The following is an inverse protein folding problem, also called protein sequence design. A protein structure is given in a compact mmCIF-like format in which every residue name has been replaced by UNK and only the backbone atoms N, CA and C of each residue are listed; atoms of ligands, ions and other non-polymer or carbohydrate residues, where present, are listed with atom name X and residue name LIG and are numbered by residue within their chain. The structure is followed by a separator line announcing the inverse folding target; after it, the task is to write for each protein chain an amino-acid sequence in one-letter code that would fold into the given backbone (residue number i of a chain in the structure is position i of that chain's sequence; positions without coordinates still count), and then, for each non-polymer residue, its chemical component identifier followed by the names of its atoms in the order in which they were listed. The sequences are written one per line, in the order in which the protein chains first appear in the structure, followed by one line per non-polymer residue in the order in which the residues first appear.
data_IF_608986537486
#
_entry.id   IF_608986537486
#
_cell.length_a   1.000
_cell.length_b   1.000
_cell.length_c   1.000
_cell.angle_alpha   90.00
_cell.angle_beta   90.00
_cell.angle_gamma   90.00
#
_symmetry.space_group_name_H-M   'P 1'
#
loop_
_entity.id
_entity.type
_entity.pdbx_description
1 polymer ?
#
# COMPACT_ATOMS: atom_id res chain seq x y z
N UNK A 1 -22.17 12.27 -14.59
CA UNK A 1 -22.05 11.28 -13.63
C UNK A 1 -20.33 11.10 -14.04
N UNK A 2 -19.58 11.13 -13.20
CA UNK A 2 -18.35 11.18 -13.48
C UNK A 2 -17.66 9.90 -13.28
N UNK A 3 -17.01 9.57 -14.73
CA UNK A 3 -16.58 7.76 -15.07
C UNK A 3 -16.10 7.31 -13.41
N UNK A 4 -16.64 6.45 -13.23
CA UNK A 4 -15.33 5.42 -12.64
C UNK A 4 -14.09 5.04 -13.00
N UNK A 5 -13.29 5.61 -12.15
CA UNK A 5 -11.92 4.48 -12.66
C UNK A 5 -11.47 3.60 -11.68
N UNK A 6 -11.00 3.05 -12.32
CA UNK A 6 -10.64 1.71 -11.91
C UNK A 6 -9.10 1.42 -11.85
N UNK A 7 -8.54 0.97 -10.90
CA UNK A 7 -7.20 0.19 -10.88
C UNK A 7 -6.75 -1.03 -12.07
N UNK A 8 -5.62 -1.27 -12.60
CA UNK A 8 -5.50 -2.15 -13.21
C UNK A 8 -4.42 -3.03 -12.39
N UNK A 9 -4.33 -4.52 -13.44
CA UNK A 9 -3.66 -5.84 -13.43
C UNK A 9 -2.14 -4.77 -12.89
N UNK A 10 -1.46 -4.18 -13.41
CA UNK A 10 -0.08 -3.25 -13.52
C UNK A 10 0.07 -2.31 -12.65
N UNK A 11 -0.73 -2.01 -11.86
CA UNK A 11 -0.88 -0.75 -10.79
C UNK A 11 -0.65 -1.41 -9.34
N UNK A 12 -1.13 -2.48 -9.17
CA UNK A 12 -1.05 -2.98 -7.99
C UNK A 12 -0.15 -3.75 -7.93
N UNK A 13 0.88 -4.03 -8.32
CA UNK A 13 1.95 -4.90 -8.23
C UNK A 13 3.56 -3.85 -8.38
N UNK A 14 3.07 -2.82 -9.04
CA UNK A 14 3.97 -0.83 -8.50
C UNK A 14 3.67 -0.25 -7.16
N UNK A 15 2.44 -0.50 -6.89
CA UNK A 15 1.90 0.11 -5.41
C UNK A 15 2.77 -1.04 -4.43
N UNK A 16 2.51 -2.38 -4.63
CA UNK A 16 3.22 -3.10 -4.07
C UNK A 16 4.52 -2.90 -3.76
N UNK A 17 5.11 -2.83 -4.65
CA UNK A 17 6.99 -2.72 -4.98
C UNK A 17 7.47 -1.40 -4.20
N UNK A 18 6.71 -0.62 -4.63
CA UNK A 18 6.40 1.02 -3.91
C UNK A 18 6.25 0.94 -2.09
N UNK A 19 5.59 0.04 -1.64
CA UNK A 19 5.46 -0.67 -0.48
C UNK A 19 6.53 -0.91 0.19
N UNK A 20 7.17 -2.38 -0.54
CA UNK A 20 8.22 -2.97 -0.27
C UNK A 20 9.66 -1.82 0.11
N UNK A 21 9.79 -1.16 -0.88
CA UNK A 21 11.07 -0.40 -1.56
C UNK A 21 11.06 1.22 0.11
N UNK A 22 9.82 1.24 0.39
CA UNK A 22 9.96 2.33 1.62
C UNK A 22 10.05 1.64 3.06
N UNK A 23 9.38 0.43 3.21
CA UNK A 23 9.08 -0.55 4.62
C UNK A 23 9.79 -1.82 4.97
N UNK A 24 10.71 -2.07 3.44
CA UNK A 24 11.01 -3.14 3.35
C UNK A 24 10.31 -4.98 2.96
N UNK A 25 10.73 -5.97 2.96
CA UNK A 25 9.52 -6.77 2.58
C UNK A 25 10.28 -7.74 1.56
N UNK A 26 9.58 -9.04 1.11
CA UNK A 26 10.35 -10.04 -0.03
C UNK A 26 9.05 -9.09 -0.96
N UNK A 27 9.30 -9.00 -2.66
CA UNK A 27 9.36 -8.25 -3.35
C UNK A 27 8.83 -9.58 -4.26
N UNK A 28 7.49 -9.68 -4.72
CA UNK A 28 7.26 -11.09 -5.93
C UNK A 28 5.71 -11.34 -5.47
N UNK A 29 5.64 -11.07 -7.01
CA UNK A 29 3.83 -11.84 -7.76
C UNK A 29 4.03 -13.68 -6.99
N UNK A 30 3.40 -14.37 -5.99
CA UNK A 30 3.18 -15.73 -5.88
C UNK A 30 2.22 -15.77 -7.17
N UNK A 31 0.42 -15.06 -7.29
CA UNK A 31 -0.23 -15.69 -8.34
C UNK A 31 -1.16 -14.46 -9.26
N UNK A 32 -0.73 -14.19 -10.39
CA UNK A 32 -1.10 -13.51 -10.88
C UNK A 32 -2.62 -13.56 -11.64
N UNK A 33 -3.34 -14.75 -11.21
CA UNK A 33 -4.65 -15.15 -11.49
C UNK A 33 -5.46 -14.62 -10.23
N UNK A 34 -4.75 -14.79 -8.95
CA UNK A 34 -5.49 -14.43 -7.67
C UNK A 34 -5.51 -12.68 -7.28
N UNK A 35 -4.14 -11.87 -8.28
CA UNK A 35 -4.42 -10.72 -8.51
C UNK A 35 -5.54 -10.50 -9.34
N UNK A 36 -5.70 -10.64 -10.70
CA UNK A 36 -6.55 -10.50 -11.37
C UNK A 36 -8.03 -10.27 -11.04
N UNK A 37 -8.01 -11.93 -10.29
CA UNK A 37 -9.75 -12.00 -9.81
C UNK A 37 -10.26 -10.52 -8.57
N UNK A 38 -8.94 -10.20 -7.88
CA UNK A 38 -9.26 -9.20 -6.82
C UNK A 38 -9.20 -7.77 -7.65
N UNK A 39 -8.69 -7.64 -8.69
CA UNK A 39 -8.81 -6.15 -9.33
C UNK A 39 -10.09 -6.35 -10.22
N UNK A 40 -10.81 -7.14 -10.63
CA UNK A 40 -11.53 -7.45 -11.23
C UNK A 40 -13.32 -7.35 -10.68
N UNK A 41 -13.11 -7.63 -9.10
CA UNK A 41 -14.49 -7.84 -8.45
C UNK A 41 -15.01 -6.20 -8.55
N UNK A 42 -14.20 -4.95 -8.27
CA UNK A 42 -14.94 -3.72 -8.07
C UNK A 42 -15.61 -3.39 -9.38
N UNK A 43 -15.11 -4.04 -10.21
CA UNK A 43 -15.86 -3.74 -11.83
C UNK A 43 -17.03 -4.77 -11.97
N UNK A 44 -17.44 -5.92 -11.25
CA UNK A 44 -18.72 -6.45 -11.16
C UNK A 44 -20.22 -6.43 -11.04
N UNK A 45 -19.86 -4.58 -10.79
CA UNK A 45 -21.25 -4.04 -10.64
C UNK A 45 -22.17 -4.23 -9.24
N UNK A 46 -21.64 -5.06 -8.75
CA UNK A 46 -22.69 -6.13 -7.34
C UNK A 46 -22.15 -4.68 -6.23
N UNK A 47 -21.34 -3.78 -5.91
CA UNK A 47 -20.92 -2.48 -4.84
C UNK A 47 -21.64 -1.39 -5.73
N UNK A 48 -22.31 -0.70 -4.92
CA UNK A 48 -23.17 0.29 -5.21
C UNK A 48 -22.66 1.78 -5.24
N UNK A 49 -21.06 1.94 -4.87
CA UNK A 49 -20.58 3.12 -4.22
C UNK A 49 -19.25 2.94 -4.41
N UNK A 50 -18.65 3.67 -4.27
CA UNK A 50 -17.15 4.02 -5.13
C UNK A 50 -16.47 3.67 -3.83
N UNK A 51 -16.83 3.74 -1.90
CA UNK A 51 -16.58 3.48 -0.91
C UNK A 51 -16.81 1.41 -0.91
N UNK A 52 -17.39 1.40 -1.35
CA UNK A 52 -17.65 -0.05 -1.51
C UNK A 52 -16.95 -0.86 -2.48
N UNK A 53 -16.91 -0.24 -3.67
CA UNK A 53 -15.88 -1.22 -4.08
C UNK A 53 -14.53 -0.97 -4.09
N UNK A 54 -14.07 0.07 -3.50
CA UNK A 54 -12.81 0.12 -2.92
C UNK A 54 -12.64 -1.19 -1.62
N UNK A 55 -13.59 -1.33 -0.45
CA UNK A 55 -13.72 -2.42 0.49
C UNK A 55 -13.87 -3.56 -0.53
N UNK A 56 -14.33 -4.01 -1.32
CA UNK A 56 -14.48 -4.79 -2.14
C UNK A 56 -13.11 -5.45 -2.63
N UNK A 57 -12.20 -4.17 -3.31
CA UNK A 57 -10.49 -4.43 -3.70
C UNK A 57 -9.91 -4.30 -2.53
N UNK A 58 -10.05 -3.58 -1.22
CA UNK A 58 -9.36 -4.15 -0.28
C UNK A 58 -9.33 -5.61 -0.09
N UNK A 59 -10.20 -6.23 0.66
CA UNK A 59 -10.78 -7.38 0.82
C UNK A 59 -10.05 -8.49 0.21
N UNK A 60 -10.07 -8.39 -1.04
CA UNK A 60 -10.00 -9.59 -1.99
C UNK A 60 -8.41 -9.70 -1.75
N UNK A 61 -7.75 -8.10 -1.99
CA UNK A 61 -6.07 -8.65 -1.99
C UNK A 61 -5.81 -9.22 -0.92
N UNK A 62 -6.19 -8.81 0.22
CA UNK A 62 -5.89 -8.90 1.75
C UNK A 62 -6.14 -10.46 1.86
N UNK A 63 -7.00 -10.66 1.46
CA UNK A 63 -7.39 -12.44 1.40
C UNK A 63 -7.10 -13.40 0.61
N UNK A 64 -6.95 -13.02 -0.58
CA UNK A 64 -6.14 -13.90 -2.29
C UNK A 64 -4.73 -14.03 -1.53
N UNK A 65 -3.74 -13.14 -1.10
CA UNK A 65 -2.65 -13.25 -0.70
C UNK A 65 -1.89 -13.24 -1.96
N UNK A 66 -2.36 -12.18 -3.29
CA UNK A 66 -1.32 -12.32 -4.37
C UNK A 66 0.44 -12.34 -4.12
N UNK A 67 0.91 -11.65 -3.33
CA UNK A 67 1.91 -11.35 -3.16
C UNK A 67 2.58 -12.04 -2.39
N UNK A 68 4.28 -12.34 -2.38
CA UNK A 68 5.08 -13.29 -1.55
C UNK A 68 5.01 -12.36 -0.15
N UNK A 69 5.10 -11.28 0.25
CA UNK A 69 4.87 -10.26 1.53
C UNK A 69 4.08 -9.05 1.09
N UNK A 70 3.63 -8.36 2.34
CA UNK A 70 3.12 -7.20 2.21
C UNK A 70 2.03 -6.72 1.71
N UNK A 71 1.32 -8.13 1.32
CA UNK A 71 -0.33 -8.22 1.00
C UNK A 71 -1.01 -7.24 1.36
N UNK A 72 -0.93 -6.90 2.99
CA UNK A 72 -1.84 -6.18 4.12
C UNK A 72 -1.38 -4.46 3.32
N UNK A 73 -0.18 -4.51 3.35
CA UNK A 73 0.02 -3.21 3.18
C UNK A 73 -0.47 -2.73 0.96
N UNK A 74 -0.15 -3.56 0.51
CA UNK A 74 -0.63 -3.24 -0.69
C UNK A 74 -1.66 -3.50 -0.85
N UNK A 75 -2.76 -4.19 -0.10
CA UNK A 75 -4.47 -4.13 -0.28
C UNK A 75 -4.77 -2.71 0.27
N UNK A 76 -4.22 -2.01 1.22
CA UNK A 76 -4.41 -0.61 1.94
C UNK A 76 -3.88 0.39 1.14
N UNK A 77 -2.86 0.27 0.45
CA UNK A 77 -2.19 1.51 -1.09
C UNK A 77 -2.91 1.38 -1.93
N UNK A 78 -3.81 -0.29 -2.44
CA UNK A 78 -4.70 -0.12 -3.93
C UNK A 78 -6.09 0.60 -3.74
N UNK A 79 -6.67 0.11 -1.75
CA UNK A 79 -7.77 0.82 -1.50
C UNK A 79 -7.34 2.74 -1.44
N UNK A 80 -6.64 3.17 -0.95
CA UNK A 80 -5.73 4.53 -0.28
C UNK A 80 -5.99 5.15 -2.53
N UNK A 81 -5.15 4.77 -2.97
CA UNK A 81 -4.96 4.97 -4.02
C UNK A 81 -6.03 5.07 -4.73
N UNK A 82 -7.10 3.60 -5.35
CA UNK A 82 -8.11 3.75 -5.63
C UNK A 82 -9.46 4.93 -5.53
N UNK A 83 -9.35 5.56 -4.11
CA UNK A 83 -10.19 6.57 -3.68
C UNK A 83 -9.71 7.71 -4.20
N UNK A 84 -8.34 7.72 -4.51
CA UNK A 84 -8.00 9.28 -4.79
C UNK A 84 -7.88 9.68 -6.48
N UNK A 85 -7.76 8.36 -7.00
CA UNK A 85 -8.05 8.54 -8.34
C UNK A 85 -9.55 8.87 -9.02
N UNK A 86 -10.68 8.48 -8.20
CA UNK A 86 -11.91 8.74 -7.85
C UNK A 86 -12.13 10.23 -6.98
N UNK A 87 -11.29 11.10 -6.98
CA UNK A 87 -11.47 12.26 -6.21
C UNK A 87 -11.89 12.06 -4.53
N UNK A 88 -11.86 11.27 -3.81
CA UNK A 88 -11.60 11.15 -2.55
C UNK A 88 -9.96 11.09 -2.17
N UNK A 89 -10.11 11.27 -0.77
CA UNK A 89 -9.07 11.11 0.68
C UNK A 89 -9.14 11.07 1.90
N UNK A 90 -8.45 9.97 2.67
CA UNK A 90 -8.60 9.91 3.73
C UNK A 90 -8.15 11.14 5.18
N UNK A 91 -9.17 11.44 5.44
CA UNK A 91 -8.87 12.75 7.03
C UNK A 91 -8.18 11.77 7.86
N UNK A 92 -7.52 10.89 7.55
CA UNK A 92 -6.34 10.19 8.91
C UNK A 92 -5.16 10.52 8.73
N UNK A 93 -4.53 10.38 9.48
CA UNK A 93 -2.80 10.12 9.65
C UNK A 93 -2.57 9.18 8.67
N UNK A 94 -1.49 9.05 8.27
CA UNK A 94 -0.44 7.47 7.49
C UNK A 94 -0.72 6.47 9.11
N UNK A 95 0.02 6.98 10.29
CA UNK A 95 0.29 6.39 11.15
C UNK A 95 -1.42 5.70 12.35
N UNK A 96 -2.19 6.60 12.37
CA UNK A 96 -3.49 5.93 12.49
C UNK A 96 -3.93 4.99 10.98
N UNK A 97 -4.01 4.75 10.23
CA UNK A 97 -3.89 4.23 9.32
C UNK A 97 -3.79 2.96 9.44
N UNK A 98 -2.31 2.88 9.46
CA UNK A 98 -1.30 2.07 9.81
C UNK A 98 -1.76 1.03 10.97
N UNK A 99 -1.75 2.13 12.17
CA UNK A 99 -2.57 1.21 13.32
C UNK A 99 -3.79 0.18 13.44
N UNK A 100 -4.69 1.38 12.52
CA UNK A 100 -5.99 0.80 12.38
C UNK A 100 -6.03 -0.65 11.77
N UNK A 101 -5.43 -0.78 10.56
CA UNK A 101 -5.08 -1.75 9.75
C UNK A 101 -4.28 -3.00 10.34
N UNK A 102 -3.55 -2.55 10.85
CA UNK A 102 -2.50 -4.10 11.95
C UNK A 102 -3.26 -4.49 12.99
N UNK A 103 -4.20 -3.71 13.98
CA UNK A 103 -4.92 -4.22 14.80
C UNK A 103 -6.28 -5.22 13.71
N UNK A 104 -6.70 -4.98 12.88
CA UNK A 104 -8.28 -5.42 12.39
C UNK A 104 -7.33 -7.32 11.93
N UNK A 105 -6.12 -6.99 11.01
CA UNK A 105 -5.54 -8.30 10.67
C UNK A 105 -4.97 -9.47 11.93
N UNK A 106 -4.26 -8.85 13.17
CA UNK A 106 -4.30 -9.29 14.40
C UNK A 106 -5.77 -10.18 14.73
N UNK A 107 -7.15 -9.37 14.69
CA UNK A 107 -8.12 -9.96 15.31
C UNK A 107 -8.87 -10.82 14.36
N UNK A 108 -8.13 -10.71 13.27
CA UNK A 108 -8.97 -11.56 11.98
C UNK A 108 -9.78 -10.79 11.54
N UNK A 109 -10.42 -9.99 11.77
CA UNK A 109 -11.68 -9.37 11.42
C UNK A 109 -11.61 -8.37 9.95
N UNK A 110 -10.23 -8.69 9.41
CA UNK A 110 -10.46 -7.80 7.91
C UNK A 110 -11.35 -8.32 6.71
N UNK A 111 -12.73 -7.81 7.11
CA UNK A 111 -13.84 -7.69 6.31
C UNK A 111 -14.06 -6.98 5.23
N UNK A 112 -14.89 -7.01 4.32
CA UNK A 112 -15.11 -5.80 3.19
C UNK A 112 -16.20 -5.00 4.36
N UNK A 113 -17.26 -5.60 5.16
CA UNK A 113 -17.78 -4.58 5.66
C UNK A 113 -17.55 -3.68 6.65
N UNK A 114 -16.34 -4.17 7.74
CA UNK A 114 -15.52 -3.61 8.73
C UNK A 114 -15.07 -2.27 7.53
N UNK A 115 -13.85 -2.60 6.60
CA UNK A 115 -13.37 -1.71 5.92
C UNK A 115 -14.06 -0.41 5.36
N UNK A 116 -15.13 -1.00 4.83
CA UNK A 116 -16.44 -0.34 4.66
C UNK A 116 -17.13 0.94 5.66
N UNK A 117 -17.41 0.42 6.70
CA UNK A 117 -17.69 1.30 7.80
C UNK A 117 -16.48 2.02 8.48
N UNK A 118 -15.61 1.68 8.37
CA UNK A 118 -14.45 2.63 8.79
C UNK A 118 -14.28 3.65 7.47
N UNK A 119 -13.99 3.14 6.19
CA UNK A 119 -13.76 4.18 5.40
C UNK A 119 -14.98 5.34 5.25
N UNK A 120 -16.52 4.81 5.62
CA UNK A 120 -17.40 5.63 5.64
C UNK A 120 -16.91 7.03 6.68
N UNK A 121 -16.10 6.77 7.48
CA UNK A 121 -16.05 7.58 8.54
C UNK A 121 -15.08 8.56 8.61
N UNK A 122 -13.62 8.10 7.68
CA UNK A 122 -12.43 8.63 7.41
C UNK A 122 -12.25 9.42 5.86
N UNK A 123 -13.26 8.91 4.85
CA UNK A 123 -13.57 9.24 3.46
C UNK A 123 -13.93 10.39 3.43
N UNK A 124 -13.27 11.40 2.47
CA UNK A 124 -13.80 12.83 2.94
C UNK A 124 -13.48 13.02 0.92
N UNK A 125 -13.93 14.26 0.39
CA UNK A 125 -14.16 14.47 -0.75
C UNK A 125 -12.98 14.97 -0.77
N UNK A 126 -11.82 14.66 -2.09
CA UNK A 126 -10.69 15.41 -2.08
C UNK A 126 -10.61 16.81 -1.76
N UNK A 127 -11.33 17.56 -2.79
CA UNK A 127 -11.38 19.19 -2.70
C UNK A 127 -11.50 19.25 -1.05
N UNK A 128 -12.13 18.81 -0.19
CA UNK A 128 -11.88 18.99 1.24
C UNK A 128 -10.90 19.34 2.04
N UNK A 129 -10.18 17.97 1.48
CA UNK A 129 -8.72 18.24 2.07
C UNK A 129 -7.66 19.48 1.40
N UNK A 130 -7.78 19.89 0.07
CA UNK A 130 -7.25 20.93 -0.38
C UNK A 130 -7.57 22.53 0.29
N UNK A 131 -8.81 22.51 0.48
CA UNK A 131 -9.16 23.89 1.06
C UNK A 131 -9.39 24.15 3.01
N UNK A 132 -9.44 22.92 3.49
CA UNK A 132 -9.33 22.52 4.54
C UNK A 132 -7.70 22.72 5.56
N UNK A 133 -6.75 22.20 4.26
CA UNK A 133 -5.35 22.25 4.65
C UNK A 133 -4.40 23.88 5.00
N UNK A 134 -5.23 24.73 4.84
CA UNK A 134 -4.50 25.81 5.30
C UNK A 134 -4.41 26.22 6.90
N UNK A 135 -5.24 25.57 7.37
CA UNK A 135 -5.30 25.52 9.01
C UNK A 135 -4.83 24.21 9.98
N UNK A 136 -4.11 23.41 9.20
CA UNK A 136 -3.31 22.26 10.13
C UNK A 136 -1.52 22.57 9.60
N UNK A 137 -1.06 23.86 9.83
CA UNK A 137 0.39 24.02 10.22
C UNK A 137 0.60 23.15 11.08
N UNK A 138 1.06 21.82 11.86
CA UNK A 138 2.50 21.83 12.18
C UNK A 138 2.84 19.95 11.52
N UNK A 139 4.08 20.34 11.16
CA UNK A 139 5.27 19.33 11.28
C UNK A 139 5.28 18.08 9.60
N UNK A 140 6.14 18.81 8.93
CA UNK A 140 6.80 18.32 7.80
C UNK A 140 6.06 17.73 7.07
N UNK A 141 5.65 18.79 5.89
CA UNK A 141 5.99 18.24 4.19
C UNK A 141 7.12 17.72 4.45
N UNK A 142 6.99 16.18 4.28
CA UNK A 142 7.39 15.31 3.37
C UNK A 142 7.62 15.76 1.81
N UNK A 143 7.95 16.75 1.25
CA UNK A 143 7.54 17.24 -0.11
C UNK A 143 7.37 15.61 -1.01
N UNK A 144 6.42 15.13 -1.41
CA UNK A 144 6.36 14.08 -2.29
C UNK A 144 7.48 14.41 -3.68
N UNK A 145 8.49 13.89 -3.89
CA UNK A 145 9.12 14.15 -5.29
C UNK A 145 8.04 13.71 -6.54
N UNK A 146 7.84 14.86 -7.02
CA UNK A 146 7.96 15.11 -8.47
C UNK A 146 7.48 14.05 -9.19
N UNK A 147 6.29 13.09 -9.45
CA UNK A 147 6.41 12.61 -10.86
C UNK A 147 6.70 13.50 -11.56
N UNK A 148 7.78 12.93 -12.01
CA UNK A 148 8.30 14.16 -13.52
C UNK A 148 9.16 13.10 -14.12
N UNK A 149 9.18 13.10 -15.63
CA UNK A 149 10.22 12.12 -16.25
C UNK A 149 10.92 12.30 -16.10
N UNK A 150 12.23 11.51 -16.42
CA UNK A 150 13.53 11.36 -16.62
C UNK A 150 14.33 10.57 -16.27
N UNK A 151 14.96 9.07 -16.94
CA UNK A 151 15.94 8.62 -16.49
C UNK A 151 17.29 9.13 -15.83
N UNK A 152 17.91 8.98 -14.93
CA UNK A 152 19.59 8.99 -15.20
C UNK A 152 19.72 8.30 -13.66
N UNK A 153 20.23 6.90 -14.13
CA UNK A 153 21.02 6.57 -12.93
C UNK A 153 22.44 6.94 -12.49
N UNK A 154 22.82 7.44 -11.20
CA UNK A 154 23.66 7.63 -10.74
C UNK A 154 24.00 7.84 -9.36
N UNK A 155 25.32 6.82 -8.87
CA UNK A 155 25.50 5.91 -8.04
C UNK A 155 25.82 7.18 -6.32
N UNK A 156 26.43 6.35 -5.61
CA UNK A 156 26.68 7.33 -4.31
C UNK A 156 25.46 7.91 -3.46
N UNK A 157 25.28 7.69 -2.05
CA UNK A 157 26.24 7.67 -0.83
C UNK A 157 25.34 6.30 0.20
N UNK A 158 25.89 5.88 0.52
CA UNK A 158 25.36 4.95 1.69
C UNK A 158 25.77 5.94 2.75
N UNK A 159 24.65 5.91 3.68
CA UNK A 159 25.23 6.04 5.37
C UNK A 159 23.78 5.33 6.76
N UNK A 160 23.98 4.74 7.07
CA UNK A 160 23.50 4.01 8.40
C UNK A 160 22.68 5.21 9.29
N UNK A 161 21.89 4.21 10.20
CA UNK A 161 21.52 5.15 11.64
C UNK A 161 20.13 5.98 11.19
N UNK A 162 18.96 6.08 12.01
CA UNK A 162 19.12 5.40 13.46
C UNK A 162 17.47 4.64 13.73
N UNK A 163 17.21 3.81 13.83
CA UNK A 163 15.71 2.82 14.23
C UNK A 163 16.09 1.47 15.63
N UNK A 164 15.33 1.68 16.53
CA UNK A 164 16.00 0.89 17.63
C UNK A 164 15.83 -0.47 17.54
N UNK A 165 15.97 -0.94 18.33
CA UNK A 165 17.04 -2.41 18.22
C UNK A 165 15.70 -3.21 19.33
N UNK A 166 14.62 -3.54 19.39
CA UNK A 166 13.97 -4.84 20.05
C UNK A 166 14.61 -6.14 19.76
N UNK A 167 15.12 -6.92 20.50
CA UNK A 167 16.00 -7.79 20.31
C UNK A 167 15.22 -9.26 19.52
N UNK A 168 15.70 -9.81 18.83
CA UNK A 168 15.91 -11.69 19.25
C UNK A 168 17.59 -12.05 18.79
N UNK A 169 17.67 -12.22 19.71
CA UNK A 169 18.79 -14.04 19.56
C UNK A 169 18.35 -14.78 18.73
N UNK A 170 18.72 -15.81 17.70
CA UNK A 170 19.71 -16.27 17.44
C UNK A 170 20.69 -16.54 16.52
N UNK A 171 21.83 -17.41 17.25
CA UNK A 171 23.53 -17.32 16.38
C UNK A 171 22.99 -17.99 14.76
N UNK A 172 23.63 -17.12 14.02
CA UNK A 172 25.07 -17.13 12.96
C UNK A 172 25.33 -18.92 12.46
N UNK A 173 25.57 -18.62 11.08
CA UNK A 173 26.44 -18.82 10.25
C UNK A 173 26.18 -19.19 8.68
N UNK A 174 25.86 -18.43 7.45
CA UNK A 174 26.35 -19.47 6.53
C UNK A 174 27.69 -19.01 6.10
N UNK A 175 29.22 -19.58 6.23
CA UNK A 175 29.95 -19.42 5.35
C UNK A 175 29.81 -19.46 3.69
N UNK A 176 30.13 -18.39 3.30
CA UNK A 176 29.80 -18.88 1.30
C UNK A 176 31.58 -18.88 1.28
N UNK A 177 32.04 -19.93 1.30
CA UNK A 177 33.30 -19.93 0.58
C UNK A 177 33.61 -20.19 -0.86
N UNK A 178 33.55 -19.37 -2.37
CA UNK A 178 33.60 -18.90 -3.05
C UNK A 178 35.12 -19.10 -3.62
N UNK A 179 35.56 -20.38 -4.26
CA UNK A 179 36.67 -20.36 -4.83
C UNK A 179 36.67 -19.62 -6.61
N UNK A 180 37.84 -19.05 -7.31
CA UNK A 180 37.77 -19.58 -8.37
C UNK A 180 38.95 -20.09 -8.49
N UNK A 181 38.82 -21.23 -9.15
CA UNK A 181 39.81 -21.78 -10.51
C UNK A 181 39.81 -20.86 -11.92
N UNK A 182 40.68 -20.48 -12.52
CA UNK A 182 40.99 -20.66 -13.93
C UNK A 182 42.24 -19.55 -14.44
N UNK A 183 42.90 -20.28 -15.10
CA UNK A 183 44.41 -19.73 -15.71
C UNK A 183 44.97 -18.42 -15.90
#
# INVERSE_FOLDING_TARGET
MTARRYLTVGDVPALHRMSVEAHGGTPGLRDLRLLESAVMRPQSGYDRDIISEAASLGESIGRNHPFMDGNKRASFAAVDVFLRINGYGLDVTPDAAIEWLLERFETRTFTKRELEDWLRRVVVSAWFILVSGVLHSQGSISSSPTFDRGYACTRRVCCPHTWPRLARRHHRRPLCLLSPSIH
#
